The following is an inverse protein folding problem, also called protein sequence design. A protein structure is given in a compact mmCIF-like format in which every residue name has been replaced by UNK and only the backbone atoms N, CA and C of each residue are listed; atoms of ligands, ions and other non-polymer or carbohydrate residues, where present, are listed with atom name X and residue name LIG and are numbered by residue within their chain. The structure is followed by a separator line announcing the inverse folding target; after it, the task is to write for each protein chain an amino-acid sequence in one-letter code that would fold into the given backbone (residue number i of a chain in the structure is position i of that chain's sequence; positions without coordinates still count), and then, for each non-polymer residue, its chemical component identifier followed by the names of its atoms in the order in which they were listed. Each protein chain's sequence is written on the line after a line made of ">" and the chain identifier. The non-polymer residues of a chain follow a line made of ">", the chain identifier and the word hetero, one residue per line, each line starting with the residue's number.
data_IF_224420561838
#
_entry.id   IF_224420561838
#
_cell.length_a   1.000
_cell.length_b   1.000
_cell.length_c   1.000
_cell.angle_alpha   90.00
_cell.angle_beta   90.00
_cell.angle_gamma   90.00
#
_symmetry.space_group_name_H-M   'P 1'
#
loop_
_entity.id
_entity.type
_entity.pdbx_description
1 polymer ?
#
# COMPACT_ATOMS: atom_id res chain seq x y z
N UNK A 1 38.06 -32.53 -36.68
CA UNK A 1 37.43 -31.01 -37.12
C UNK A 1 36.49 -31.30 -36.10
N UNK A 2 36.63 -30.18 -34.60
CA UNK A 2 35.95 -30.30 -33.80
C UNK A 2 34.96 -29.22 -33.42
N UNK A 3 33.34 -29.00 -34.01
CA UNK A 3 32.76 -28.48 -34.13
C UNK A 3 31.97 -27.13 -32.92
N UNK A 4 32.70 -26.19 -32.13
CA UNK A 4 32.42 -25.77 -31.03
C UNK A 4 31.40 -25.12 -31.58
N UNK A 5 29.84 -25.57 -31.08
CA UNK A 5 28.51 -24.69 -31.28
C UNK A 5 28.67 -23.54 -29.95
N UNK A 6 29.21 -22.47 -30.17
CA UNK A 6 29.17 -21.76 -29.26
C UNK A 6 27.14 -21.10 -28.98
N UNK A 7 27.42 -22.16 -27.72
CA UNK A 7 25.43 -21.42 -26.90
C UNK A 7 25.11 -19.97 -26.43
N UNK A 8 24.83 -19.33 -27.42
CA UNK A 8 24.45 -18.07 -26.95
C UNK A 8 23.05 -18.51 -25.99
N UNK A 9 23.35 -17.79 -24.44
CA UNK A 9 22.95 -18.15 -23.44
C UNK A 9 21.99 -16.70 -23.49
N UNK A 10 21.04 -16.24 -23.97
CA UNK A 10 20.19 -15.41 -23.96
C UNK A 10 19.78 -15.36 -22.68
N UNK A 11 19.89 -14.34 -21.95
CA UNK A 11 19.52 -14.03 -20.39
C UNK A 11 18.37 -13.10 -20.59
N UNK A 12 17.04 -13.73 -20.44
CA UNK A 12 15.96 -12.84 -20.90
C UNK A 12 15.67 -11.87 -19.34
N UNK A 13 15.77 -10.98 -19.80
CA UNK A 13 15.71 -9.87 -19.06
C UNK A 13 13.66 -9.20 -19.04
N UNK A 14 13.18 -9.76 -17.99
CA UNK A 14 11.62 -9.97 -18.40
C UNK A 14 11.60 -8.39 -17.50
N UNK A 15 11.29 -7.67 -18.02
CA UNK A 15 10.86 -6.22 -17.32
C UNK A 15 9.88 -6.55 -16.68
N UNK A 16 10.16 -5.80 -15.25
CA UNK A 16 8.74 -6.12 -14.17
C UNK A 16 7.59 -5.22 -14.28
N UNK A 17 6.74 -5.42 -15.49
CA UNK A 17 5.71 -4.86 -15.93
C UNK A 17 4.42 -4.59 -14.59
N UNK A 18 4.89 -4.18 -13.58
CA UNK A 18 3.75 -3.04 -12.96
C UNK A 18 3.12 -2.36 -13.46
N UNK A 19 2.39 -2.63 -13.98
CA UNK A 19 1.00 -1.76 -13.94
C UNK A 19 1.11 -0.39 -15.47
N UNK A 20 1.66 -0.94 -16.67
CA UNK A 20 1.72 -0.41 -18.00
C UNK A 20 0.25 -0.35 -18.27
N UNK A 21 -0.59 0.87 -18.35
CA UNK A 21 -1.36 1.02 -19.26
C UNK A 21 -2.82 1.86 -18.44
N UNK A 22 -2.84 2.04 -17.19
CA UNK A 22 -3.43 2.63 -16.04
C UNK A 22 -3.23 3.96 -16.58
N UNK A 23 -4.69 4.85 -16.61
CA UNK A 23 -4.59 6.31 -16.97
C UNK A 23 -5.67 6.99 -16.08
N UNK A 24 -5.66 8.10 -15.82
CA UNK A 24 -7.01 8.94 -14.82
C UNK A 24 -6.62 8.49 -13.33
N UNK A 25 -8.00 8.54 -12.70
CA UNK A 25 -8.00 7.85 -11.32
C UNK A 25 -7.75 6.69 -11.28
N UNK A 26 -7.66 5.97 -11.97
CA UNK A 26 -7.18 4.47 -11.65
C UNK A 26 -5.75 4.69 -11.41
N UNK A 27 -5.03 5.06 -12.70
CA UNK A 27 -3.51 5.30 -12.53
C UNK A 27 -3.44 6.19 -10.74
N UNK A 28 -3.66 7.35 -10.55
CA UNK A 28 -3.59 8.35 -9.74
C UNK A 28 -3.62 7.11 -8.20
N UNK A 29 -4.76 6.39 -8.11
CA UNK A 29 -4.87 6.06 -6.92
C UNK A 29 -3.59 4.37 -7.06
N UNK A 30 -3.58 4.25 -7.39
CA UNK A 30 -2.59 2.80 -7.89
C UNK A 30 -1.03 3.39 -7.32
N UNK A 31 -0.70 4.57 -7.47
CA UNK A 31 0.53 5.34 -7.13
C UNK A 31 0.31 5.58 -5.80
N UNK A 32 -0.66 5.94 -5.33
CA UNK A 32 -1.37 6.18 -4.01
C UNK A 32 -0.70 4.89 -3.13
N UNK A 33 -1.12 4.38 -3.66
CA UNK A 33 -1.25 2.68 -3.11
C UNK A 33 -0.05 2.12 -2.70
N UNK A 34 0.90 2.08 -4.17
CA UNK A 34 2.06 2.49 -4.45
C UNK A 34 3.11 3.07 -3.36
N UNK A 35 3.02 4.66 -3.71
CA UNK A 35 3.43 5.26 -1.88
C UNK A 35 3.19 5.27 -0.67
N UNK A 36 2.22 4.12 -0.44
CA UNK A 36 1.17 3.37 0.92
C UNK A 36 2.55 2.37 1.40
N UNK A 37 3.00 1.16 0.65
CA UNK A 37 3.85 0.14 0.09
C UNK A 37 5.00 1.02 0.77
N UNK A 38 5.70 1.80 0.00
CA UNK A 38 6.60 2.62 0.26
C UNK A 38 6.77 3.19 2.11
N UNK A 39 6.03 3.52 2.17
CA UNK A 39 5.46 3.60 3.40
C UNK A 39 5.65 2.64 4.72
N UNK A 40 5.25 2.20 4.73
CA UNK A 40 5.07 0.78 5.31
C UNK A 40 6.40 -0.01 5.48
N UNK A 41 7.31 0.31 4.63
CA UNK A 41 8.74 -0.24 4.45
C UNK A 41 9.80 0.60 5.17
N UNK A 42 9.45 2.06 5.26
CA UNK A 42 10.00 2.95 6.07
C UNK A 42 9.50 2.96 7.58
N UNK A 43 8.51 2.74 7.72
CA UNK A 43 8.30 2.63 9.27
C UNK A 43 8.94 1.30 9.65
N UNK A 44 8.69 0.09 8.85
CA UNK A 44 9.62 -0.84 9.63
C UNK A 44 11.18 -0.74 9.23
N UNK A 45 11.66 -0.23 8.55
CA UNK A 45 13.02 0.54 8.88
C UNK A 45 13.15 1.06 10.31
N UNK A 46 12.27 1.93 10.28
CA UNK A 46 12.44 2.82 11.64
C UNK A 46 12.23 2.01 12.40
N UNK A 47 11.37 1.27 12.69
CA UNK A 47 11.18 0.16 14.26
C UNK A 47 12.24 -0.25 14.52
N UNK A 48 13.35 -0.46 13.49
CA UNK A 48 14.88 -2.04 13.69
C UNK A 48 15.77 -0.81 14.10
N UNK A 49 15.61 0.33 13.50
CA UNK A 49 16.81 1.60 14.09
C UNK A 49 16.15 2.81 14.91
N UNK A 50 15.03 2.15 15.38
CA UNK A 50 14.24 3.36 16.36
C UNK A 50 14.48 4.76 15.72
N UNK A 51 14.24 4.73 14.77
CA UNK A 51 14.40 6.06 14.13
C UNK A 51 12.64 6.73 14.04
N UNK A 52 11.69 7.05 15.73
CA UNK A 52 10.75 7.26 15.45
C UNK A 52 10.28 8.48 14.83
N UNK A 53 11.25 9.83 14.41
CA UNK A 53 10.87 10.71 13.10
C UNK A 53 10.10 10.19 12.13
N UNK A 54 11.00 9.14 11.20
CA UNK A 54 10.45 8.25 10.21
C UNK A 54 9.24 7.48 10.21
N UNK A 55 8.81 6.88 11.48
CA UNK A 55 8.07 6.18 11.52
C UNK A 55 6.65 7.20 11.51
N UNK A 56 6.60 8.27 12.38
CA UNK A 56 6.31 9.50 12.38
C UNK A 56 5.64 10.14 10.44
N UNK A 57 6.87 10.45 10.45
CA UNK A 57 6.51 11.00 8.91
C UNK A 57 6.32 10.43 8.04
N UNK A 58 6.15 9.15 8.21
CA UNK A 58 5.44 8.08 7.16
C UNK A 58 4.32 7.51 7.66
N UNK A 59 3.90 7.22 9.15
CA UNK A 59 2.46 7.33 9.06
C UNK A 59 1.47 8.71 8.56
N UNK A 60 2.11 9.75 9.16
CA UNK A 60 1.79 10.67 8.32
C UNK A 60 1.30 10.85 7.29
N UNK A 61 2.23 10.73 6.36
CA UNK A 61 1.66 10.18 4.96
C UNK A 61 0.09 9.13 4.67
N UNK A 62 0.36 8.17 5.41
CA UNK A 62 -1.07 6.95 5.05
C UNK A 62 -2.03 7.45 5.96
N UNK A 63 -1.91 8.56 6.71
CA UNK A 63 -3.12 9.52 7.75
C UNK A 63 -4.03 10.30 6.72
N UNK A 64 -2.88 10.93 5.87
CA UNK A 64 -3.17 12.10 4.91
C UNK A 64 -3.96 11.52 3.64
N UNK A 65 -3.19 10.47 3.19
CA UNK A 65 -3.94 9.03 1.87
C UNK A 65 -5.67 8.66 2.76
N UNK A 66 -5.61 8.21 3.68
CA UNK A 66 -6.98 7.65 4.30
C UNK A 66 -8.29 8.82 4.36
N UNK A 67 -7.46 10.23 4.03
CA UNK A 67 -8.64 11.16 4.38
C UNK A 67 -8.98 11.33 2.85
N UNK A 68 -8.97 10.90 1.96
CA UNK A 68 -8.76 10.97 0.57
C UNK A 68 -8.92 10.27 -0.46
N UNK A 69 -9.30 9.08 0.61
CA UNK A 69 -8.70 7.62 -0.64
C UNK A 69 -10.21 7.19 -1.18
N UNK A 70 -11.24 7.60 -0.36
CA UNK A 70 -12.61 7.17 -1.00
C UNK A 70 -13.24 7.68 -2.31
N UNK A 71 -12.33 9.04 -2.27
CA UNK A 71 -12.68 10.02 -3.53
C UNK A 71 -11.89 9.67 -5.13
N UNK A 72 -11.16 8.47 -4.60
CA UNK A 72 -10.65 8.06 -5.84
C UNK A 72 -11.29 6.32 -6.68
N UNK A 73 -12.36 6.26 -5.98
CA UNK A 73 -13.26 5.02 -6.39
C UNK A 73 -14.24 5.69 -7.24
N UNK A 74 -14.67 6.72 -8.15
CA UNK A 74 -15.75 6.54 -9.01
C UNK A 74 -16.57 5.39 -9.51
N UNK A 75 -17.48 5.05 -9.90
CA UNK A 75 -18.49 4.15 -10.37
C UNK A 75 -17.89 3.77 -11.34
N UNK A 76 -17.72 2.44 -11.57
CA UNK A 76 -17.04 1.84 -13.23
C UNK A 76 -15.70 1.91 -13.16
N UNK A 77 -14.59 2.37 -11.85
CA UNK A 77 -13.28 2.30 -12.34
C UNK A 77 -13.02 1.32 -11.67
N UNK A 78 -13.39 -0.27 -11.74
CA UNK A 78 -13.34 -1.25 -11.62
C UNK A 78 -12.37 -2.17 -13.27
N UNK A 79 -12.64 -1.05 -14.18
CA UNK A 79 -12.19 -1.55 -15.08
C UNK A 79 -10.41 -2.29 -15.21
N UNK A 80 -9.94 -3.04 -15.92
CA UNK A 80 -8.87 -3.40 -16.26
C UNK A 80 -7.84 -1.74 -17.04
N UNK A 81 -6.84 -1.48 -15.88
CA UNK A 81 -6.28 -2.57 -15.17
C UNK A 81 -5.98 -2.10 -13.53
N UNK A 82 -7.48 -1.56 -13.24
CA UNK A 82 -7.76 -1.67 -11.61
C UNK A 82 -7.70 -3.29 -11.38
N UNK A 83 -7.23 -3.30 -10.05
CA UNK A 83 -7.47 -4.09 -8.94
C UNK A 83 -8.85 -4.01 -7.92
N UNK A 84 -9.58 -3.32 -8.08
CA UNK A 84 -10.09 -2.80 -7.67
C UNK A 84 -11.69 -3.41 -7.43
N UNK A 85 -12.11 -4.25 -6.71
CA UNK A 85 -12.81 -5.59 -6.44
C UNK A 85 -14.45 -4.47 -6.45
N UNK A 86 -15.61 -4.88 -7.42
CA UNK A 86 -16.90 -4.53 -7.50
C UNK A 86 -17.66 -4.37 -6.23
N UNK A 87 -17.17 -4.77 -4.71
CA UNK A 87 -17.71 -4.99 -3.67
C UNK A 87 -17.41 -3.82 -2.64
N UNK A 88 -16.36 -2.62 -3.12
CA UNK A 88 -16.74 -1.51 -3.22
C UNK A 88 -17.58 -0.73 -3.62
N UNK A 89 -18.28 -0.74 -4.70
CA UNK A 89 -19.89 -0.62 -4.80
C UNK A 89 -21.13 -1.28 -4.24
N UNK A 90 -20.84 -2.66 -4.44
CA UNK A 90 -21.91 -3.52 -3.25
C UNK A 90 -22.37 -3.17 -2.22
N UNK A 91 -21.07 -2.74 -1.62
CA UNK A 91 -20.81 -2.65 0.28
C UNK A 91 -19.76 -1.11 0.18
N UNK A 92 -20.71 -0.06 0.04
CA UNK A 92 -19.67 1.16 0.35
C UNK A 92 -19.64 1.45 1.57
N UNK A 93 -20.82 1.04 2.67
CA UNK A 93 -20.41 1.15 3.90
C UNK A 93 -19.33 0.47 4.35
N UNK A 94 -19.26 -0.56 4.26
CA UNK A 94 -18.20 -1.76 4.74
C UNK A 94 -16.72 -1.19 3.93
N UNK A 95 -16.22 -0.42 2.53
CA UNK A 95 -15.27 0.03 2.24
C UNK A 95 -15.53 0.88 2.99
N UNK A 96 -15.91 2.19 3.14
CA UNK A 96 -15.46 3.39 4.34
C UNK A 96 -15.46 2.92 5.89
N UNK A 97 -15.96 1.77 6.11
CA UNK A 97 -15.58 1.63 7.32
C UNK A 97 -13.87 0.72 7.19
N UNK A 98 -13.40 0.23 5.99
CA UNK A 98 -12.27 0.07 5.96
C UNK A 98 -11.07 1.10 5.74
N UNK A 99 -11.43 2.16 4.92
CA UNK A 99 -10.83 3.02 5.34
C UNK A 99 -10.75 3.84 6.09
N UNK A 100 -11.54 4.42 7.28
CA UNK A 100 -11.98 4.34 8.54
C UNK A 100 -10.96 4.12 9.83
N UNK A 101 -11.36 2.72 9.41
CA UNK A 101 -10.13 1.69 10.02
C UNK A 101 -8.99 2.06 10.35
N UNK A 102 -8.43 1.88 8.72
CA UNK A 102 -7.00 2.43 8.45
C UNK A 102 -6.34 3.95 8.96
N UNK A 103 -7.42 5.10 8.54
CA UNK A 103 -7.33 6.12 9.53
C UNK A 103 -6.93 6.17 11.06
N UNK A 104 -7.75 5.47 11.49
CA UNK A 104 -7.48 5.15 12.61
C UNK A 104 -6.40 4.63 13.59
N UNK A 105 -6.10 3.22 13.03
CA UNK A 105 -4.76 2.92 13.04
C UNK A 105 -3.70 3.45 12.72
N UNK A 106 -3.41 4.43 11.46
CA UNK A 106 -2.37 5.41 11.33
C UNK A 106 -2.01 6.79 11.83
N UNK A 107 -3.34 7.42 12.20
CA UNK A 107 -3.14 8.09 13.51
C UNK A 107 -2.55 7.47 14.79
N UNK A 108 -2.80 6.58 15.30
CA UNK A 108 -2.56 5.36 16.28
C UNK A 108 -1.04 5.29 16.58
N UNK A 109 -0.69 5.41 15.04
CA UNK A 109 0.92 5.10 14.74
C UNK A 109 1.45 6.37 14.99
N UNK A 110 1.04 7.37 14.51
CA UNK A 110 1.69 9.03 14.47
C UNK A 110 1.91 8.84 16.14
N UNK A 111 0.77 8.78 16.99
CA UNK A 111 0.80 9.11 18.24
C UNK A 111 1.54 8.49 18.92
N UNK A 112 2.01 6.83 18.92
CA UNK A 112 2.46 6.10 19.36
C UNK A 112 4.25 6.37 18.99
N UNK A 113 4.31 6.53 17.90
CA UNK A 113 5.93 7.40 17.58
C UNK A 113 6.29 8.36 18.07
N UNK A 114 5.39 9.41 18.81
CA UNK A 114 5.77 10.58 19.43
C UNK A 114 5.89 10.13 20.55
N UNK A 115 5.53 9.15 21.48
CA UNK A 115 5.99 8.89 22.47
C UNK A 115 7.75 7.99 23.07
N UNK A 116 8.38 7.80 21.46
CA UNK A 116 9.29 7.19 21.45
C UNK A 116 9.59 5.79 22.11
N UNK A 117 7.94 4.97 22.27
CA UNK A 117 8.10 3.60 22.50
C UNK A 117 8.25 2.50 21.44
N UNK A 118 8.88 1.64 22.04
CA UNK A 118 9.26 0.86 20.32
C UNK A 118 8.59 -0.13 20.77
N UNK A 119 8.09 -0.74 21.61
CA UNK A 119 6.72 -1.73 21.67
C UNK A 119 5.45 -1.19 21.30
N UNK A 120 5.16 -0.11 21.88
CA UNK A 120 3.91 0.54 21.49
C UNK A 120 4.18 0.93 19.63
N UNK A 121 5.03 1.44 19.48
CA UNK A 121 4.90 1.62 18.38
C UNK A 121 4.69 0.01 17.04
N UNK A 122 5.64 -0.61 17.47
CA UNK A 122 5.39 -2.05 16.88
C UNK A 122 4.46 -2.38 16.98
N UNK A 123 3.35 -2.80 18.00
CA UNK A 123 1.85 -3.20 18.00
C UNK A 123 1.22 -2.21 17.11
N UNK A 124 1.35 -0.89 17.36
CA UNK A 124 0.01 0.30 16.32
C UNK A 124 0.57 0.34 15.21
N UNK A 125 1.35 -0.65 14.54
CA UNK A 125 2.14 -0.86 12.88
C UNK A 125 1.61 -2.17 12.55
N UNK A 126 1.59 -3.26 13.57
CA UNK A 126 0.82 -4.70 13.04
C UNK A 126 -0.46 -4.00 13.22
N UNK A 127 -1.44 -3.56 13.87
CA UNK A 127 -2.83 -2.73 14.14
C UNK A 127 -2.73 -2.48 12.35
N UNK A 128 -2.16 -1.12 12.06
CA UNK A 128 -1.92 -0.94 11.10
C UNK A 128 -1.64 -1.92 9.61
N UNK A 129 -0.74 -2.80 9.79
CA UNK A 129 -1.02 -3.49 8.74
C UNK A 129 -2.02 -4.71 8.53
N UNK A 130 -2.71 -5.32 9.94
CA UNK A 130 -4.13 -5.53 9.61
C UNK A 130 -5.07 -4.94 8.72
N UNK A 131 -5.51 -3.37 9.03
CA UNK A 131 -6.26 -2.73 8.40
C UNK A 131 -6.11 -3.00 6.98
N UNK A 132 -4.76 -2.78 6.60
CA UNK A 132 -4.11 -3.15 5.04
C UNK A 132 -4.97 -4.72 4.87
N UNK A 133 -5.16 -5.79 5.16
CA UNK A 133 -5.01 -7.30 5.52
C UNK A 133 -6.34 -6.58 4.94
N UNK A 134 -7.19 -6.64 5.70
CA UNK A 134 -8.61 -6.66 5.97
C UNK A 134 -9.44 -5.96 4.70
N UNK A 135 -8.70 -4.91 4.46
CA UNK A 135 -9.66 -3.97 3.14
C UNK A 135 -9.04 -5.14 1.70
N UNK A 136 -8.16 -5.33 1.65
CA UNK A 136 -7.50 -5.87 0.64
C UNK A 136 -8.48 -7.48 0.06
N UNK A 137 -8.48 -7.93 1.17
CA UNK A 137 -9.41 -9.72 1.52
C UNK A 137 -11.13 -9.14 0.93
N UNK A 138 -11.61 -8.32 0.71
CA UNK A 138 -13.20 -7.92 1.11
C UNK A 138 -12.67 -6.91 -0.61
N UNK A 139 -12.22 -6.03 -0.90
CA UNK A 139 -11.83 -4.95 -1.65
C UNK A 139 -10.92 -4.88 -2.76
N UNK A 140 -10.15 -5.74 -3.06
CA UNK A 140 -8.89 -6.01 -3.87
C UNK A 140 -9.35 -7.27 -4.76
N UNK A 141 -9.52 -7.73 -6.10
CA UNK A 141 -9.01 -8.69 -6.53
C UNK A 141 -7.63 -8.92 -6.74
#
# INVERSE_FOLDING_TARGET
>A
MLNSLILLVFVSVNPIFAHEGATGVIKERMDKFKMSKTMMKQINVGLRENDFENIEKSAQKLLSWSKEMSKYFPEGSDVSPSEASKNIWLDPNGFSNAIKNFEEASLELVNQAQTENSDASIQAFRNLANTCKGCHQKFRN
#
